data_IF_082245210070
#
_entry.id   IF_082245210070
#
_cell.length_a   1.000
_cell.length_b   1.000
_cell.length_c   1.000
_cell.angle_alpha   90.00
_cell.angle_beta   90.00
_cell.angle_gamma   90.00
#
_symmetry.space_group_name_H-M   'P 1'
#
loop_
_entity.id
_entity.type
_entity.pdbx_description
1 polymer ?
#
# COMPACT_ATOMS: atom_id res chain seq x y z
N UNK A 1 3.96 7.56 -23.59
CA UNK A 1 3.18 7.01 -22.09
C UNK A 1 4.60 6.72 -20.93
N UNK A 2 4.38 7.90 -20.43
CA UNK A 2 4.76 7.46 -19.31
C UNK A 2 5.03 6.42 -18.30
N UNK A 3 6.00 5.74 -17.78
CA UNK A 3 6.16 4.41 -17.44
C UNK A 3 6.48 5.35 -15.49
N UNK A 4 5.73 4.92 -14.44
CA UNK A 4 5.88 5.07 -13.63
C UNK A 4 6.84 4.89 -13.03
N UNK A 5 7.76 5.52 -11.91
CA UNK A 5 8.38 4.86 -10.97
C UNK A 5 8.18 4.08 -9.88
N UNK A 6 6.64 4.83 -9.35
CA UNK A 6 5.94 4.02 -8.35
C UNK A 6 4.87 3.78 -8.34
N UNK A 7 4.13 2.57 -8.05
CA UNK A 7 2.89 2.35 -8.19
C UNK A 7 2.15 1.71 -7.26
N UNK A 8 0.95 1.46 -6.85
CA UNK A 8 0.36 0.85 -5.46
C UNK A 8 -0.94 0.49 -6.48
N UNK A 9 -1.35 -0.80 -6.85
CA UNK A 9 -2.90 -1.25 -7.63
C UNK A 9 -2.76 -2.15 -6.12
N UNK A 10 -4.59 -1.37 -5.97
CA UNK A 10 -5.29 -2.33 -5.15
C UNK A 10 -6.31 -3.13 -5.60
N UNK A 11 -6.23 -4.70 -5.29
CA UNK A 11 -7.26 -5.20 -6.23
C UNK A 11 -8.28 -6.39 -4.95
N UNK A 12 -9.44 -5.79 -5.18
CA UNK A 12 -10.31 -6.43 -3.79
C UNK A 12 -11.37 -7.15 -4.98
N UNK A 13 -10.95 -8.49 -4.11
CA UNK A 13 -11.70 -10.06 -5.03
C UNK A 13 -11.97 -10.71 -3.80
N UNK A 14 -12.62 -9.48 -2.42
CA UNK A 14 -12.72 -9.90 -1.21
C UNK A 14 -14.56 -9.80 -1.71
N UNK A 15 -15.10 -9.91 -0.62
CA UNK A 15 -16.98 -10.13 -0.29
C UNK A 15 -17.52 -8.74 0.29
N UNK A 16 -16.28 -8.12 0.94
CA UNK A 16 -16.05 -6.74 1.39
C UNK A 16 -15.63 -5.82 0.81
N UNK A 17 -16.01 -4.44 1.29
CA UNK A 17 -15.70 -3.31 1.04
C UNK A 17 -15.02 -2.23 1.84
N UNK A 18 -13.72 -1.55 1.24
CA UNK A 18 -12.96 -0.74 1.76
C UNK A 18 -13.17 0.73 2.05
N UNK A 19 -12.94 1.66 2.80
CA UNK A 19 -13.04 3.09 2.57
C UNK A 19 -11.57 3.82 2.83
N UNK A 20 -11.06 4.21 2.03
CA UNK A 20 -10.03 5.28 1.95
C UNK A 20 -9.73 6.17 3.31
N UNK A 21 -9.41 5.94 4.06
CA UNK A 21 -9.52 6.76 5.14
C UNK A 21 -8.28 7.57 5.63
N UNK A 22 -7.63 7.52 5.07
CA UNK A 22 -5.98 8.60 4.99
C UNK A 22 -5.34 8.13 4.04
N UNK A 23 -4.99 9.45 3.61
CA UNK A 23 -4.27 9.33 2.37
C UNK A 23 -3.42 10.26 2.27
N UNK A 24 -2.01 10.48 2.06
CA UNK A 24 -0.93 11.41 2.41
C UNK A 24 -0.05 11.40 0.92
N UNK A 25 -0.37 11.94 -0.14
CA UNK A 25 0.18 12.23 -1.71
C UNK A 25 1.61 12.74 -1.40
N UNK A 26 2.65 12.43 -2.27
CA UNK A 26 3.81 13.13 -2.19
C UNK A 26 3.46 14.80 -2.57
N UNK A 27 4.29 15.53 -2.23
CA UNK A 27 4.73 16.67 -2.15
C UNK A 27 5.99 17.39 -2.68
N UNK A 28 6.46 16.91 -2.87
CA UNK A 28 8.06 17.48 -3.72
C UNK A 28 7.47 17.77 -5.09
N UNK A 29 8.05 18.79 -5.25
CA UNK A 29 8.19 20.07 -6.46
C UNK A 29 7.97 18.97 -7.83
N UNK A 30 8.92 18.39 -7.43
CA UNK A 30 9.41 17.18 -8.80
C UNK A 30 8.69 15.72 -8.91
N UNK A 31 7.79 15.43 -7.92
CA UNK A 31 7.33 14.09 -7.94
C UNK A 31 5.81 14.30 -8.90
N UNK A 32 5.42 13.87 -10.00
CA UNK A 32 4.51 13.96 -10.88
C UNK A 32 3.94 12.96 -10.52
N UNK A 33 2.31 12.79 -10.25
CA UNK A 33 1.21 12.24 -9.99
C UNK A 33 1.03 11.79 -11.65
N UNK A 34 0.82 10.89 -11.87
CA UNK A 34 0.47 9.74 -13.07
C UNK A 34 -0.74 9.80 -12.68
N UNK A 35 -1.36 8.83 -11.46
CA UNK A 35 -2.60 8.75 -11.79
C UNK A 35 -2.98 9.07 -9.73
N UNK A 36 -3.81 9.58 -9.77
CA UNK A 36 -3.70 10.03 -8.27
C UNK A 36 -5.45 9.01 -7.10
N UNK A 37 -5.90 9.25 -6.38
CA UNK A 37 -6.54 8.64 -5.60
C UNK A 37 -7.20 10.22 -4.98
N UNK A 38 -8.80 10.03 -4.96
CA UNK A 38 -9.24 10.69 -4.26
C UNK A 38 -9.74 10.56 -3.24
N UNK A 39 -9.48 11.70 -2.03
CA UNK A 39 -10.19 11.14 -0.60
C UNK A 39 -11.07 10.54 -0.46
N UNK A 40 -12.34 10.21 -1.11
CA UNK A 40 -13.44 9.23 -0.80
C UNK A 40 -13.24 8.28 -1.92
N UNK A 41 -12.15 7.63 -1.99
CA UNK A 41 -12.21 6.16 -2.76
C UNK A 41 -12.60 5.30 -2.18
N UNK A 42 -13.79 4.51 -2.55
CA UNK A 42 -13.88 3.34 -1.95
C UNK A 42 -13.73 1.79 -2.73
N UNK A 43 -12.92 1.14 -2.14
CA UNK A 43 -12.22 -0.23 -2.95
C UNK A 43 -13.48 -0.99 -2.77
N UNK A 44 -14.38 -0.92 -4.03
CA UNK A 44 -15.76 -1.88 -3.56
C UNK A 44 -15.34 -3.31 -3.99
N UNK A 45 -16.36 -3.95 -3.63
CA UNK A 45 -16.14 -5.69 -3.72
C UNK A 45 -16.18 -5.90 -5.48
N UNK A 46 -14.78 -6.80 -5.60
CA UNK A 46 -14.74 -6.77 -7.27
C UNK A 46 -13.94 -5.86 -7.76
N UNK A 47 -13.94 -4.81 -7.11
CA UNK A 47 -13.02 -3.07 -7.57
C UNK A 47 -11.29 -2.70 -7.51
N UNK A 48 -10.96 -2.65 -8.52
CA UNK A 48 -9.70 -1.93 -8.35
C UNK A 48 -9.29 -0.31 -7.95
N UNK A 49 -8.21 -0.16 -7.55
CA UNK A 49 -8.06 1.00 -7.06
C UNK A 49 -6.45 1.34 -7.44
N UNK A 50 -5.95 2.38 -8.26
CA UNK A 50 -4.79 2.49 -8.72
C UNK A 50 -4.15 4.09 -8.38
N UNK A 51 -2.86 3.80 -7.77
CA UNK A 51 -2.25 5.21 -7.52
C UNK A 51 -0.68 5.43 -8.34
N UNK A 52 -0.15 5.89 -9.00
CA UNK A 52 1.07 5.69 -9.56
C UNK A 52 1.58 7.38 -9.85
N UNK A 53 3.00 7.25 -9.45
CA UNK A 53 3.30 8.83 -9.78
C UNK A 53 5.58 8.35 -10.20
N UNK A 54 5.37 9.49 -10.74
CA UNK A 54 6.86 9.57 -11.32
C UNK A 54 7.81 10.75 -10.52
N UNK A 55 9.22 10.51 -10.56
CA UNK A 55 9.73 11.54 -9.22
C UNK A 55 11.31 11.87 -10.62
N UNK A 56 10.99 13.07 -10.28
CA UNK A 56 12.41 13.76 -10.87
C UNK A 56 13.59 13.90 -10.41
N UNK A 57 14.57 14.05 -10.76
CA UNK A 57 15.79 14.00 -10.31
C UNK A 57 16.06 15.31 -9.60
N UNK A 58 15.65 15.57 -8.52
CA UNK A 58 15.92 16.68 -7.38
C UNK A 58 17.10 16.19 -6.15
N UNK A 59 17.59 17.40 -6.69
CA UNK A 59 18.99 17.21 -5.47
C UNK A 59 19.19 18.70 -4.67
N UNK A 60 17.78 18.98 -3.31
CA UNK A 60 17.93 20.55 -2.36
C UNK A 60 16.84 20.71 -2.06
N UNK A 61 16.46 20.25 -0.77
CA UNK A 61 15.20 20.67 0.38
C UNK A 61 13.90 21.29 -0.43
N UNK A 62 12.82 20.66 -0.02
CA UNK A 62 11.67 21.17 0.86
C UNK A 62 10.52 19.96 0.15
N UNK A 63 9.86 18.76 1.14
CA UNK A 63 9.11 18.23 0.55
C UNK A 63 8.80 16.84 0.77
N UNK A 64 8.47 15.97 1.03
CA UNK A 64 8.29 14.62 1.59
C UNK A 64 8.15 13.86 0.14
N UNK A 65 8.57 12.74 -0.25
CA UNK A 65 8.30 12.01 -1.59
C UNK A 65 7.75 10.64 -1.47
N UNK A 66 7.52 10.86 0.02
CA UNK A 66 6.37 9.57 0.51
C UNK A 66 4.97 9.42 0.12
N UNK A 67 4.59 8.56 -0.16
CA UNK A 67 3.06 8.37 0.39
C UNK A 67 2.34 7.43 1.09
N UNK A 68 1.76 7.75 2.33
CA UNK A 68 1.04 6.69 3.00
C UNK A 68 -0.83 6.63 2.79
N UNK A 69 -0.91 5.58 2.93
CA UNK A 69 -2.44 5.20 2.54
C UNK A 69 -2.83 4.31 3.42
N UNK A 70 -4.35 4.66 4.10
CA UNK A 70 -4.87 3.55 4.93
C UNK A 70 -6.41 3.47 4.18
N UNK A 71 -6.69 1.53 4.06
CA UNK A 71 -8.11 1.54 4.06
C UNK A 71 -8.84 0.73 5.26
N UNK A 72 -9.95 0.99 5.26
CA UNK A 72 -10.74 0.58 6.52
C UNK A 72 -11.93 -0.18 6.29
N UNK A 73 -12.38 -1.64 6.39
CA UNK A 73 -13.07 -2.22 6.47
C UNK A 73 -14.42 -1.57 7.77
N UNK A 74 -15.48 -1.44 7.33
CA UNK A 74 -16.33 -0.26 7.91
C UNK A 74 -17.40 -1.43 8.87
N UNK A 75 -17.69 -2.62 8.94
CA UNK A 75 -18.07 -3.17 9.41
C UNK A 75 -17.72 -3.61 10.92
N UNK A 76 -16.13 -4.26 10.35
CA UNK A 76 -15.27 -4.73 11.42
C UNK A 76 -14.24 -3.45 11.75
N UNK A 77 -14.40 -2.03 11.50
CA UNK A 77 -13.24 -1.62 11.87
C UNK A 77 -11.87 -2.27 11.97
N UNK A 78 -11.69 -3.05 11.09
CA UNK A 78 -10.20 -3.51 10.69
C UNK A 78 -9.55 -2.72 9.81
N UNK A 79 -8.38 -2.47 10.13
CA UNK A 79 -7.52 -1.32 8.85
C UNK A 79 -6.41 -1.88 8.35
N UNK A 80 -5.72 -1.58 6.96
CA UNK A 80 -4.73 -1.76 6.77
C UNK A 80 -4.24 -0.43 6.27
N UNK A 81 -2.46 -0.01 6.13
CA UNK A 81 -2.08 0.81 5.64
C UNK A 81 -0.98 0.11 5.18
N UNK A 82 -0.45 1.31 4.10
CA UNK A 82 0.70 0.78 3.12
C UNK A 82 1.13 2.08 2.63
N UNK A 83 2.19 1.88 2.85
CA UNK A 83 3.40 3.36 2.51
C UNK A 83 4.37 3.35 1.59
N UNK A 84 5.15 4.25 0.60
CA UNK A 84 6.22 3.86 0.35
C UNK A 84 7.00 5.19 0.34
N UNK A 85 8.48 4.50 1.37
CA UNK A 85 9.09 5.05 1.62
C UNK A 85 9.90 5.59 0.35
N UNK A 86 10.14 7.09 0.18
CA UNK A 86 11.40 7.06 -1.28
C UNK A 86 12.63 7.33 -0.51
N UNK A 87 13.68 6.73 -1.05
CA UNK A 87 14.75 6.98 -0.38
C UNK A 87 15.37 8.39 -0.75
N UNK A 88 15.81 8.95 0.90
CA UNK A 88 16.62 9.93 0.65
C UNK A 88 18.05 9.50 0.27
N UNK A 89 17.96 10.84 -0.76
CA UNK A 89 19.67 10.59 -1.41
C UNK A 89 20.77 11.17 -0.43
N UNK A 90 21.34 10.60 0.36
CA UNK A 90 22.44 10.28 1.33
C UNK A 90 24.07 9.72 0.82
N UNK A 91 24.72 10.25 0.77
CA UNK A 91 25.42 9.92 -0.12
C UNK A 91 26.48 9.00 -0.01
N UNK A 92 25.97 7.88 1.16
CA UNK A 92 26.42 6.35 1.26
C UNK A 92 25.86 5.13 1.63
N UNK A 93 24.42 5.40 1.31
CA UNK A 93 23.38 4.07 0.90
C UNK A 93 23.28 3.16 -0.54
N UNK A 94 22.48 2.29 -0.85
CA UNK A 94 21.90 1.67 -1.79
C UNK A 94 20.48 2.39 -1.57
N UNK A 95 20.45 3.87 -2.30
CA UNK A 95 18.70 4.03 -2.31
C UNK A 95 17.77 3.43 -3.12
N UNK A 96 17.19 2.37 -2.18
CA UNK A 96 16.19 1.74 -2.99
C UNK A 96 14.75 2.26 -2.54
N UNK A 97 13.71 2.35 -2.74
CA UNK A 97 12.40 2.47 -2.11
C UNK A 97 11.66 1.67 -1.14
N UNK A 98 11.59 1.75 -0.56
CA UNK A 98 10.90 0.60 0.59
C UNK A 98 9.50 0.91 0.80
N UNK A 99 9.12 -0.11 1.13
CA UNK A 99 7.48 -0.38 1.47
C UNK A 99 6.97 -0.74 2.48
N UNK A 100 6.62 0.16 3.75
CA UNK A 100 6.11 -0.39 5.17
C UNK A 100 4.50 -0.26 5.21
N UNK A 101 4.13 -0.86 6.36
CA UNK A 101 3.30 -1.44 6.55
C UNK A 101 2.61 -1.02 7.79
N UNK A 102 1.21 -0.56 8.16
CA UNK A 102 0.17 -0.52 9.51
C UNK A 102 -1.02 -1.48 9.50
N UNK A 103 -1.48 -1.72 10.37
CA UNK A 103 -2.57 -2.34 10.44
C UNK A 103 -3.21 -2.35 11.90
N UNK A 104 -4.29 -2.15 11.77
CA UNK A 104 -5.53 -2.43 13.16
C UNK A 104 -6.40 -3.64 12.65
N UNK A 105 -6.35 -5.19 13.02
CA UNK A 105 -7.12 -6.55 13.27
C UNK A 105 -8.19 -6.36 14.39
N UNK A 106 -7.93 -5.45 14.73
CA UNK A 106 -9.49 -6.03 15.62
C UNK A 106 -8.57 -6.26 17.50
N UNK A 107 -8.04 -6.69 17.39
CA UNK A 107 -7.23 -7.24 18.21
C UNK A 107 -5.69 -5.92 18.42
N UNK A 108 -5.08 -6.04 17.97
CA UNK A 108 -3.84 -5.68 17.59
C UNK A 108 -3.67 -4.43 16.98
N UNK A 109 -3.39 -3.08 17.54
CA UNK A 109 -3.36 -1.97 16.55
C UNK A 109 -1.67 -1.58 16.35
N UNK A 110 -0.59 -2.05 15.35
CA UNK A 110 0.59 -2.40 15.14
C UNK A 110 0.85 -1.13 14.29
N UNK A 111 1.70 -0.26 14.68
CA UNK A 111 2.68 0.79 14.13
C UNK A 111 3.34 0.90 12.85
N UNK A 112 3.39 1.22 11.87
CA UNK A 112 4.08 1.42 11.08
C UNK A 112 5.25 0.97 11.33
N UNK A 113 6.13 -0.15 10.39
CA UNK A 113 6.96 -0.93 10.66
C UNK A 113 7.11 -1.65 9.04
N UNK A 114 8.69 -1.62 8.78
CA UNK A 114 9.06 -2.73 7.49
C UNK A 114 9.34 -3.86 7.42
N UNK A 115 8.13 -4.70 6.45
CA UNK A 115 8.27 -5.88 6.55
C UNK A 115 9.24 -6.77 6.08
N UNK A 116 10.40 -6.11 5.37
CA UNK A 116 11.39 -6.30 5.13
C UNK A 116 12.65 -5.70 4.97
N UNK A 117 13.92 -5.87 4.62
CA UNK A 117 15.15 -5.33 4.23
C UNK A 117 15.35 -5.39 2.80
N UNK A 118 14.55 -6.54 2.67
CA UNK A 118 14.70 -6.45 0.77
C UNK A 118 13.40 -5.87 0.33
N UNK A 119 13.12 -4.89 -0.59
CA UNK A 119 11.92 -3.94 -0.72
C UNK A 119 11.02 -4.80 -1.53
N UNK A 120 11.75 -6.10 -2.35
CA UNK A 120 11.01 -6.67 -3.75
C UNK A 120 10.31 -7.90 -2.82
N UNK A 121 10.49 -8.25 -0.99
CA UNK A 121 10.25 -9.20 -1.02
C UNK A 121 8.33 -9.03 -0.83
N UNK A 122 7.78 -9.97 -0.38
CA UNK A 122 5.76 -10.04 -0.47
C UNK A 122 6.04 -9.71 0.95
N UNK A 123 4.95 -9.38 1.04
CA UNK A 123 3.88 -9.24 2.51
C UNK A 123 2.70 -9.88 3.04
N UNK A 124 2.06 -10.50 3.71
CA UNK A 124 1.08 -11.17 3.99
C UNK A 124 0.63 -10.57 5.66
N UNK A 125 -0.78 -9.76 5.32
CA UNK A 125 -1.39 -9.16 6.87
C UNK A 125 -1.28 -10.61 7.64
N UNK A 126 -1.85 -10.05 9.04
CA UNK A 126 -1.56 -11.03 9.75
C UNK A 126 -2.79 -12.28 9.77
N UNK A 127 -3.02 -13.26 9.80
CA UNK A 127 -4.41 -14.08 10.06
C UNK A 127 -5.64 -13.50 10.70
N UNK A 128 -5.44 -12.84 11.74
CA UNK A 128 -6.49 -12.06 12.66
C UNK A 128 -6.86 -10.97 11.75
N UNK A 129 -6.32 -10.57 10.31
CA UNK A 129 -7.52 -9.60 10.17
C UNK A 129 -8.52 -10.79 9.38
N UNK A 130 -9.24 -10.14 9.14
CA UNK A 130 -10.62 -10.75 8.98
C UNK A 130 -11.07 -11.31 6.67
N UNK A 131 -10.13 -10.51 6.49
CA UNK A 131 -9.21 -11.09 4.99
C UNK A 131 -8.09 -11.43 5.15
N UNK A 132 -7.95 -12.22 3.68
CA UNK A 132 -6.53 -12.43 3.31
C UNK A 132 -6.09 -11.19 2.75
N UNK A 133 -4.74 -10.24 3.23
CA UNK A 133 -4.34 -9.11 2.44
C UNK A 133 -2.79 -10.25 2.13
N UNK A 134 -2.40 -9.60 0.58
CA UNK A 134 -1.15 -9.86 0.22
C UNK A 134 -1.06 -8.67 -0.04
N UNK A 135 0.70 -8.73 0.15
CA UNK A 135 1.45 -7.59 -0.78
C UNK A 135 2.51 -7.86 -1.81
N UNK A 136 2.40 -7.73 -3.11
CA UNK A 136 3.23 -8.37 -4.20
C UNK A 136 4.06 -7.28 -3.94
N UNK A 137 5.52 -7.16 -4.48
CA UNK A 137 6.09 -6.14 -4.31
C UNK A 137 7.03 -6.40 -6.08
N UNK A 138 7.45 -5.55 -6.54
CA UNK A 138 8.39 -5.48 -7.75
C UNK A 138 9.12 -4.28 -7.42
N UNK A 139 10.33 -4.83 -7.38
CA UNK A 139 11.69 -3.61 -6.95
C UNK A 139 12.61 -3.40 -8.05
N UNK A 140 12.80 -2.56 -8.71
CA UNK A 140 13.84 -2.43 -9.45
C UNK A 140 14.93 -0.76 -9.27
N UNK A 141 15.88 -1.19 -8.32
CA UNK A 141 16.42 0.04 -8.69
C UNK A 141 16.20 1.46 -7.76
N UNK A 142 15.65 2.54 -8.92
CA UNK A 142 14.59 3.67 -8.22
C UNK A 142 13.45 3.42 -8.21
N UNK A 143 12.87 2.44 -8.69
CA UNK A 143 11.27 1.86 -9.24
C UNK A 143 10.50 0.87 -7.67
N UNK A 144 9.98 1.11 -7.29
CA UNK A 144 8.76 -0.15 -6.43
C UNK A 144 7.13 0.16 -6.99
N UNK A 145 6.71 -0.99 -7.67
CA UNK A 145 5.47 -1.62 -8.11
C UNK A 145 4.77 -1.86 -6.57
N UNK A 146 3.91 -1.61 -6.24
CA UNK A 146 3.22 -2.67 -5.18
C UNK A 146 2.02 -2.78 -5.89
N UNK A 147 1.61 -4.89 -5.47
CA UNK A 147 0.16 -4.55 -5.84
C UNK A 147 -0.06 -5.83 -4.72
N UNK A 148 -1.55 -5.03 -4.08
CA UNK A 148 -2.53 -5.30 -2.68
C UNK A 148 -3.55 -5.83 -3.13
N UNK A 149 -3.29 -7.69 -2.99
CA UNK A 149 -4.74 -8.78 -3.21
C UNK A 149 -5.50 -8.64 -2.18
N UNK A 150 -6.69 -8.31 -2.08
CA UNK A 150 -7.66 -8.46 -0.88
C UNK A 150 -8.90 -9.91 -1.40
N UNK A 151 -8.19 -11.20 -0.93
CA UNK A 151 -9.64 -12.22 -1.01
C UNK A 151 -10.32 -12.42 0.06
N UNK A 152 -11.76 -12.85 0.31
CA UNK A 152 -11.63 -13.83 1.16
C UNK A 152 -11.24 -14.70 1.94
N UNK A 153 -11.15 -15.13 3.45
CA UNK A 153 -10.82 -16.21 4.10
C UNK A 153 -11.25 -17.41 3.14
N UNK A 154 -10.82 -18.33 3.19
CA UNK A 154 -10.95 -19.77 2.62
C UNK A 154 -11.71 -19.87 3.97
N UNK A 155 -13.16 -20.02 3.52
CA UNK A 155 -14.49 -20.63 4.91
C UNK A 155 -13.81 -21.88 5.38
N UNK A 156 -13.60 -21.98 7.00
CA UNK A 156 -13.33 -23.43 7.47
C UNK A 156 -14.48 -24.55 6.74
N UNK A 157 -14.28 -25.72 7.00
CA UNK A 157 -14.99 -26.48 6.43
C UNK A 157 -16.35 -27.12 7.47
N UNK A 158 -16.46 -26.86 8.54
CA UNK A 158 -17.41 -25.98 9.57
C UNK A 158 -18.25 -25.54 9.23
N UNK A 159 -18.16 -24.03 7.98
CA UNK A 159 -18.98 -23.06 7.55
C UNK A 159 -19.76 -24.08 6.14
N UNK A 160 -18.95 -24.54 5.90
CA UNK A 160 -20.09 -25.41 4.74
C UNK A 160 -21.10 -26.62 4.97
N UNK A 161 -21.19 -26.79 6.24
CA UNK A 161 -22.34 -27.43 6.94
C UNK A 161 -23.73 -27.20 7.60
N UNK A 162 -23.89 -26.08 7.13
CA UNK A 162 -25.15 -25.01 7.69
C UNK A 162 -26.53 -24.94 6.73
#
# INVERSE_FOLDING_TARGET
>A
MISPDHSLTFVNSASKGFELVQLSPPTAPDVRMITALPDNTVLAKGGEALMSWTKGCYFGKSGRDDVMLCWQEMEALQSFCIGIESPERGFFKPIRSHYKIKYNDGKTNKDWFLPSDNPGDPYTFPSSMDVNIVVTSHSVKDQLELEITITDKPKSPSDLRQ
#
